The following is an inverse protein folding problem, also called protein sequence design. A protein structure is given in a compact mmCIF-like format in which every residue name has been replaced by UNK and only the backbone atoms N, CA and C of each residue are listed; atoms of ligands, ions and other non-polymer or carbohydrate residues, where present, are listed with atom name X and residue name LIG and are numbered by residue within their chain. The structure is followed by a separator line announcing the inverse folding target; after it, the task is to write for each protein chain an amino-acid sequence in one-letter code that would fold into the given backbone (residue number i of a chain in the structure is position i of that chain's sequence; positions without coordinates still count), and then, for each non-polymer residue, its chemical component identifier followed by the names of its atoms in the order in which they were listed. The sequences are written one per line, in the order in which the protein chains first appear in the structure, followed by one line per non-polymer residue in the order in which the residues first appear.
data_IF_055292403323
#
_entry.id   IF_055292403323
#
_cell.length_a   1.000
_cell.length_b   1.000
_cell.length_c   1.000
_cell.angle_alpha   90.00
_cell.angle_beta   90.00
_cell.angle_gamma   90.00
#
_symmetry.space_group_name_H-M   'P 1'
#
loop_
_entity.id
_entity.type
_entity.pdbx_description
1 polymer ?
#
# COMPACT_ATOMS: atom_id res chain seq x y z
N UNK A 1 -43.78 -25.11 7.30
CA UNK A 1 -42.36 -24.70 6.52
C UNK A 1 -41.27 -25.92 6.89
N UNK A 2 -40.75 -26.23 5.71
CA UNK A 2 -39.50 -27.47 6.22
C UNK A 2 -38.27 -26.87 7.14
N UNK A 3 -37.78 -26.97 8.07
CA UNK A 3 -36.96 -26.37 8.58
C UNK A 3 -35.59 -25.99 8.19
N UNK A 4 -35.39 -27.57 7.15
CA UNK A 4 -33.88 -27.52 6.18
C UNK A 4 -34.11 -26.15 5.35
N UNK A 5 -35.17 -25.67 5.10
CA UNK A 5 -35.56 -24.47 3.98
C UNK A 5 -35.24 -23.44 4.87
N UNK A 6 -35.35 -22.66 6.22
CA UNK A 6 -34.67 -21.49 6.92
C UNK A 6 -33.34 -22.12 7.24
N UNK A 7 -32.90 -22.84 7.24
CA UNK A 7 -31.55 -23.27 7.54
C UNK A 7 -30.72 -22.59 6.21
N UNK A 8 -31.45 -23.18 5.56
CA UNK A 8 -30.62 -23.26 4.02
C UNK A 8 -30.41 -21.28 3.83
N UNK A 9 -31.60 -20.62 4.05
CA UNK A 9 -32.10 -19.40 3.79
C UNK A 9 -31.42 -18.28 5.01
N UNK A 10 -31.02 -18.44 6.21
CA UNK A 10 -29.99 -18.55 7.15
C UNK A 10 -28.14 -17.93 6.41
N UNK A 11 -27.82 -19.80 6.04
CA UNK A 11 -26.62 -19.81 5.81
C UNK A 11 -26.16 -19.49 4.40
N UNK A 12 -27.75 -19.06 3.44
CA UNK A 12 -26.55 -18.71 1.85
C UNK A 12 -26.25 -17.30 2.00
N UNK A 13 -26.64 -16.19 2.71
CA UNK A 13 -25.48 -15.01 2.67
C UNK A 13 -24.32 -15.11 3.17
N UNK A 14 -23.98 -15.99 4.03
CA UNK A 14 -22.78 -16.41 4.20
C UNK A 14 -21.97 -16.69 3.21
N UNK A 15 -22.41 -18.25 3.09
CA UNK A 15 -21.82 -18.88 2.08
C UNK A 15 -21.53 -17.94 0.31
N UNK A 16 -22.61 -16.92 0.23
CA UNK A 16 -22.72 -15.83 -1.33
C UNK A 16 -20.89 -15.04 -0.67
N UNK A 17 -21.01 -14.65 0.55
CA UNK A 17 -19.74 -13.62 0.97
C UNK A 17 -18.68 -14.17 1.11
N UNK A 18 -18.23 -15.84 1.35
CA UNK A 18 -16.99 -16.26 0.74
C UNK A 18 -17.12 -16.18 -0.32
N UNK A 19 -18.00 -17.09 -1.24
CA UNK A 19 -17.87 -17.16 -2.00
C UNK A 19 -17.20 -15.90 -3.52
N UNK A 20 -17.56 -15.06 -2.80
CA UNK A 20 -17.45 -13.41 -3.74
C UNK A 20 -15.80 -12.98 -2.93
N UNK A 21 -15.99 -13.72 -1.72
CA UNK A 21 -14.47 -13.19 -1.15
C UNK A 21 -13.14 -13.65 -1.74
N UNK A 22 -13.68 -15.40 -2.10
CA UNK A 22 -12.57 -16.03 -2.83
C UNK A 22 -12.80 -15.75 -4.09
N UNK A 23 -13.57 -15.38 -4.73
CA UNK A 23 -13.50 -15.54 -6.07
C UNK A 23 -12.68 -13.89 -6.09
N UNK A 24 -13.00 -12.68 -5.48
CA UNK A 24 -12.33 -11.65 -5.62
C UNK A 24 -10.31 -11.54 -5.43
N UNK A 25 -10.11 -12.41 -4.35
CA UNK A 25 -9.04 -12.54 -3.96
C UNK A 25 -8.56 -13.55 -4.91
N UNK A 26 -8.97 -14.42 -5.95
CA UNK A 26 -8.40 -15.25 -6.80
C UNK A 26 -8.01 -14.01 -8.13
N UNK A 27 -9.12 -13.26 -8.76
CA UNK A 27 -8.55 -11.94 -9.42
C UNK A 27 -7.54 -11.43 -8.81
N UNK A 28 -7.87 -11.19 -8.03
CA UNK A 28 -6.56 -9.70 -7.42
C UNK A 28 -5.40 -10.94 -7.53
N UNK A 29 -5.19 -12.16 -7.29
CA UNK A 29 -3.99 -12.80 -6.97
C UNK A 29 -2.98 -13.00 -8.66
N UNK A 30 -4.53 -12.74 -8.95
CA UNK A 30 -4.07 -13.12 -10.60
C UNK A 30 -3.30 -11.41 -11.20
N UNK A 31 -4.20 -10.90 -11.23
CA UNK A 31 -3.45 -9.41 -11.57
C UNK A 31 -2.41 -8.71 -10.47
N UNK A 32 -2.29 -9.18 -9.44
CA UNK A 32 -1.25 -8.37 -8.64
C UNK A 32 0.28 -9.51 -8.08
N UNK A 33 -0.26 -10.65 -8.07
CA UNK A 33 0.81 -11.57 -7.97
C UNK A 33 0.16 -12.33 -6.34
N UNK A 34 1.88 -12.79 -5.75
CA UNK A 34 1.42 -12.54 -3.75
C UNK A 34 1.60 -11.83 -3.33
N UNK A 35 0.26 -11.75 -2.42
CA UNK A 35 0.61 -10.43 -1.72
C UNK A 35 1.65 -10.61 -0.50
N UNK A 36 2.29 -9.52 -0.49
CA UNK A 36 3.40 -9.36 0.45
C UNK A 36 3.09 -8.57 1.55
N UNK A 37 2.91 -8.84 2.30
CA UNK A 37 2.11 -7.78 3.35
C UNK A 37 3.35 -7.03 4.09
N UNK A 38 3.48 -5.75 3.97
CA UNK A 38 4.57 -4.68 4.81
C UNK A 38 3.58 -3.63 4.62
N UNK A 39 4.39 -2.85 5.80
CA UNK A 39 3.81 -1.70 5.72
C UNK A 39 3.58 -0.28 4.82
N UNK A 40 3.09 0.39 4.39
CA UNK A 40 2.79 1.29 3.71
C UNK A 40 2.68 2.86 4.39
N UNK A 41 3.57 3.62 3.32
CA UNK A 41 2.96 5.19 4.16
C UNK A 41 1.94 5.90 3.83
N UNK A 42 1.25 6.38 3.94
CA UNK A 42 -0.10 7.31 3.69
C UNK A 42 0.28 8.86 4.10
N UNK A 43 1.11 9.61 3.12
CA UNK A 43 1.38 11.18 2.73
C UNK A 43 -0.25 11.76 3.21
N UNK A 44 -0.84 11.65 2.80
CA UNK A 44 -2.09 12.60 3.11
C UNK A 44 -2.32 12.43 4.22
N UNK A 45 -2.67 11.43 5.10
CA UNK A 45 -3.01 11.32 6.96
C UNK A 45 -1.32 11.72 7.24
N UNK A 46 -0.31 10.91 7.13
CA UNK A 46 1.10 11.16 7.56
C UNK A 46 0.72 10.35 8.38
N UNK A 47 0.54 8.76 8.04
CA UNK A 47 0.24 7.19 8.96
C UNK A 47 1.08 6.22 8.47
N UNK A 48 1.89 5.18 8.57
CA UNK A 48 2.07 4.00 8.14
C UNK A 48 0.65 2.94 8.78
N UNK A 49 0.40 2.00 7.82
CA UNK A 49 -0.62 1.43 8.07
C UNK A 49 -0.01 0.03 7.30
N UNK A 50 -0.34 -1.26 7.96
CA UNK A 50 -0.14 -2.38 7.60
C UNK A 50 -1.26 -2.92 6.26
N UNK A 51 -0.69 -3.16 4.84
CA UNK A 51 -1.52 -3.86 3.52
C UNK A 51 -0.72 -4.68 2.78
N UNK A 52 -1.66 -4.95 2.08
CA UNK A 52 -1.13 -6.22 0.86
C UNK A 52 -0.03 -5.00 -0.18
N UNK A 53 0.84 -5.09 -0.50
CA UNK A 53 2.16 -4.63 -1.24
C UNK A 53 2.17 -5.91 -2.46
N UNK A 54 2.02 -5.18 -3.51
CA UNK A 54 2.38 -5.64 -4.74
C UNK A 54 3.91 -6.08 -4.94
N UNK A 55 4.11 -6.33 -5.98
CA UNK A 55 5.67 -7.54 -5.45
C UNK A 55 6.69 -6.13 -6.70
N UNK A 56 5.79 -5.27 -7.26
CA UNK A 56 6.63 -4.01 -7.47
C UNK A 56 6.56 -2.66 -6.90
N UNK A 57 6.24 -3.24 -5.62
CA UNK A 57 5.97 -1.85 -4.99
C UNK A 57 7.09 -1.80 -3.38
N UNK A 58 7.84 -1.18 -3.01
CA UNK A 58 8.46 -1.11 -1.90
C UNK A 58 7.98 -1.15 -0.60
N UNK A 59 8.09 -1.94 0.47
CA UNK A 59 7.53 -1.88 1.74
C UNK A 59 7.87 -0.45 2.25
N UNK A 60 7.60 0.25 2.96
CA UNK A 60 7.82 1.52 4.27
C UNK A 60 9.05 0.91 5.07
N UNK A 61 10.13 1.33 5.46
CA UNK A 61 11.15 0.96 6.22
C UNK A 61 11.05 2.07 7.27
N UNK A 62 10.52 1.43 8.53
CA UNK A 62 10.33 3.23 9.58
C UNK A 62 11.95 3.47 10.42
N UNK A 63 12.72 1.97 9.55
CA UNK A 63 14.30 2.61 10.29
C UNK A 63 15.01 3.34 9.02
N UNK A 64 14.65 3.52 7.85
CA UNK A 64 15.05 4.18 6.74
C UNK A 64 14.62 5.84 7.32
N UNK A 65 13.66 6.28 8.12
CA UNK A 65 13.03 7.67 8.37
C UNK A 65 14.11 8.16 9.42
N UNK A 66 14.65 9.04 8.92
CA UNK A 66 15.84 9.89 10.27
C UNK A 66 15.13 11.27 10.19
N UNK A 67 14.45 11.53 11.69
CA UNK A 67 13.85 12.84 12.24
C UNK A 67 14.80 13.94 11.97
N UNK A 68 15.68 13.58 12.25
CA UNK A 68 17.02 14.70 12.45
C UNK A 68 17.32 15.33 11.17
N UNK A 69 17.28 14.74 10.16
CA UNK A 69 16.93 15.51 8.84
C UNK A 69 16.01 16.80 8.75
N UNK A 70 15.11 17.00 9.64
CA UNK A 70 14.17 18.06 9.82
C UNK A 70 15.14 19.25 10.85
N UNK A 71 15.79 19.25 11.25
CA UNK A 71 16.39 19.77 12.07
C UNK A 71 17.63 20.66 11.62
N UNK A 72 18.20 20.04 10.28
CA UNK A 72 18.95 20.89 9.53
C UNK A 72 18.94 21.95 9.15
N UNK A 73 19.56 23.04 9.63
CA UNK A 73 19.33 24.28 9.33
C UNK A 73 19.96 24.49 7.91
N UNK A 74 20.24 23.54 6.97
CA UNK A 74 21.08 23.47 5.88
C UNK A 74 19.87 22.98 5.14
N UNK A 75 18.65 22.36 5.23
CA UNK A 75 17.57 21.81 3.94
C UNK A 75 16.75 23.02 3.67
N UNK A 76 17.02 23.84 4.26
CA UNK A 76 15.78 24.87 3.89
C UNK A 76 16.38 25.70 2.29
N UNK A 77 17.74 25.27 1.80
CA UNK A 77 17.86 25.61 0.22
C UNK A 77 18.34 24.30 -0.63
N UNK A 78 17.32 23.91 -1.03
CA UNK A 78 17.53 22.84 -2.23
C UNK A 78 16.26 22.43 -2.98
N UNK A 79 15.33 23.44 -3.40
CA UNK A 79 14.83 23.30 -4.40
C UNK A 79 14.55 24.12 -5.13
N UNK A 80 15.86 24.85 -5.42
CA UNK A 80 16.25 25.99 -6.29
C UNK A 80 17.63 25.96 -6.75
N UNK A 81 18.16 25.19 -7.33
CA UNK A 81 19.22 25.02 -8.34
C UNK A 81 19.53 24.05 -9.01
N UNK A 82 18.85 23.63 -10.10
CA UNK A 82 19.42 23.14 -11.66
C UNK A 82 18.74 23.47 -12.68
N UNK A 83 19.79 24.58 -13.30
CA UNK A 83 19.59 24.62 -14.58
C UNK A 83 20.73 25.40 -14.71
N UNK A 84 21.78 25.76 -14.75
CA UNK A 84 22.49 26.21 -15.96
C UNK A 84 24.29 25.53 -15.37
N UNK A 85 24.88 24.72 -16.08
CA UNK A 85 26.29 24.10 -15.49
C UNK A 85 27.01 24.92 -17.37
N UNK A 86 28.21 25.59 -17.10
CA UNK A 86 28.90 26.20 -17.78
C UNK A 86 29.82 25.92 -18.22
N UNK A 87 30.17 25.06 -19.35
CA UNK A 87 31.74 24.42 -19.72
C UNK A 87 32.52 25.80 -20.12
N UNK A 88 33.51 26.08 -19.63
CA UNK A 88 34.30 26.85 -19.98
C UNK A 88 35.43 25.64 -20.83
N UNK A 89 35.68 26.04 -21.49
CA UNK A 89 37.36 25.83 -22.26
C UNK A 89 37.84 26.23 -23.63
N UNK A 90 38.02 26.64 -24.50
CA UNK A 90 39.36 26.88 -24.91
C UNK A 90 40.08 27.68 -25.78
#
# INVERSE_FOLDING_TARGET
MAPQLIALIIVTPFILIFIYAGYHEYRRYKTEGRATYGLMFDEETGTSHVTGIADHEDAYDPDDFDPSAYNDPDVKTSEDDETDATPERS
#
